data_IF_426424020476
#
_entry.id   IF_426424020476
#
_cell.length_a   1.000
_cell.length_b   1.000
_cell.length_c   1.000
_cell.angle_alpha   90.00
_cell.angle_beta   90.00
_cell.angle_gamma   90.00
#
_symmetry.space_group_name_H-M   'P 1'
#
loop_
_entity.id
_entity.type
_entity.pdbx_description
1 polymer ?
#
# COMPACT_ATOMS: atom_id res chain seq x y z
N UNK A 1 64.25 20.85 -22.78
CA UNK A 1 63.12 20.05 -23.18
C UNK A 1 62.07 20.70 -23.00
N UNK A 2 61.23 20.54 -24.12
CA UNK A 2 60.30 21.53 -25.06
C UNK A 2 58.95 20.79 -23.94
N UNK A 3 58.42 21.30 -23.34
CA UNK A 3 57.09 21.37 -22.63
C UNK A 3 55.90 20.84 -23.67
N UNK A 4 55.30 20.44 -23.37
CA UNK A 4 53.71 19.66 -24.28
C UNK A 4 52.95 20.96 -25.23
N UNK A 5 53.33 21.95 -23.56
CA UNK A 5 52.34 23.01 -24.98
C UNK A 5 53.28 24.03 -25.78
N UNK A 6 54.38 23.79 -25.52
CA UNK A 6 55.46 24.33 -26.59
C UNK A 6 55.76 23.45 -27.97
N UNK A 7 55.44 22.57 -27.80
CA UNK A 7 55.20 21.22 -29.28
C UNK A 7 54.21 21.58 -29.61
N UNK A 8 52.45 21.60 -28.91
CA UNK A 8 51.51 21.55 -29.21
C UNK A 8 51.43 23.44 -30.40
N UNK A 9 51.87 24.35 -29.23
CA UNK A 9 52.44 25.59 -30.17
C UNK A 9 53.17 25.50 -31.34
N UNK A 10 54.04 25.03 -31.36
CA UNK A 10 55.43 24.52 -32.51
C UNK A 10 55.11 23.89 -33.82
N UNK A 11 53.76 22.86 -33.44
CA UNK A 11 52.68 22.09 -34.60
C UNK A 11 51.43 23.34 -35.29
N UNK A 12 50.92 23.69 -34.23
CA UNK A 12 49.80 24.39 -34.58
C UNK A 12 50.54 25.70 -35.60
N UNK A 13 51.75 26.29 -35.61
CA UNK A 13 52.35 27.26 -36.53
C UNK A 13 52.80 27.06 -37.72
N UNK A 14 52.54 25.14 -37.91
CA UNK A 14 53.35 24.63 -39.16
C UNK A 14 52.18 25.29 -40.41
N UNK A 15 52.79 25.16 -41.60
CA UNK A 15 51.79 25.34 -42.42
C UNK A 15 51.28 23.91 -43.19
N UNK A 16 49.89 24.08 -43.18
CA UNK A 16 49.15 23.15 -44.09
C UNK A 16 49.32 22.91 -45.01
N UNK A 17 50.29 22.53 -46.01
CA UNK A 17 50.52 22.38 -47.21
C UNK A 17 50.05 21.16 -47.79
N UNK A 18 49.05 20.32 -47.37
CA UNK A 18 48.46 18.91 -47.63
C UNK A 18 47.15 18.83 -47.67
N UNK A 19 46.62 18.88 -48.89
CA UNK A 19 45.20 18.06 -48.85
C UNK A 19 44.76 17.03 -49.03
N UNK A 20 44.25 16.60 -48.09
CA UNK A 20 43.88 15.35 -47.63
C UNK A 20 42.17 14.93 -48.49
N UNK A 21 42.06 14.61 -49.28
CA UNK A 21 40.31 14.12 -49.93
C UNK A 21 40.19 12.63 -49.68
N UNK A 22 38.79 12.85 -48.78
CA UNK A 22 38.32 11.41 -48.66
C UNK A 22 36.72 11.54 -48.72
N UNK A 23 36.79 10.91 -49.98
CA UNK A 23 34.80 11.40 -50.69
C UNK A 23 34.61 11.96 -50.98
N UNK A 24 33.94 13.11 -50.36
CA UNK A 24 34.01 14.18 -50.96
C UNK A 24 34.09 15.30 -49.89
N UNK A 25 34.72 14.70 -48.87
CA UNK A 25 35.32 15.90 -47.96
C UNK A 25 36.68 16.04 -47.82
N UNK A 26 37.35 17.22 -47.59
CA UNK A 26 38.78 17.67 -47.87
C UNK A 26 39.29 18.10 -46.43
N UNK A 27 40.52 17.70 -46.30
CA UNK A 27 41.36 18.39 -44.92
C UNK A 27 42.17 18.57 -45.26
N UNK A 28 43.24 19.72 -44.92
CA UNK A 28 44.45 20.26 -44.26
C UNK A 28 44.66 20.05 -43.47
N UNK A 29 45.94 19.91 -43.90
CA UNK A 29 47.19 18.92 -42.75
C UNK A 29 49.07 19.77 -42.83
N UNK A 30 49.50 19.23 -42.20
CA UNK A 30 50.88 19.67 -42.75
C UNK A 30 51.65 18.65 -43.40
N UNK A 31 52.25 18.58 -44.37
CA UNK A 31 52.79 17.44 -45.15
C UNK A 31 53.90 16.99 -44.39
N UNK A 32 54.97 17.62 -43.87
CA UNK A 32 55.84 16.53 -42.83
C UNK A 32 55.68 16.02 -41.86
N UNK A 33 54.69 16.26 -41.10
CA UNK A 33 54.03 15.80 -40.09
C UNK A 33 53.10 14.38 -40.17
N UNK A 34 52.33 14.52 -41.57
CA UNK A 34 51.55 13.18 -41.90
C UNK A 34 52.44 12.59 -42.33
N UNK A 35 53.74 12.89 -43.04
CA UNK A 35 54.64 12.14 -43.59
C UNK A 35 55.66 10.98 -42.64
N UNK A 36 55.99 11.60 -41.28
CA UNK A 36 56.24 11.18 -40.49
C UNK A 36 55.45 10.36 -39.50
N UNK A 37 54.25 10.69 -39.16
CA UNK A 37 53.43 9.57 -39.03
C UNK A 37 52.41 8.48 -39.20
N UNK A 38 52.45 8.97 -40.71
CA UNK A 38 51.22 7.89 -41.48
C UNK A 38 52.17 7.24 -42.38
N UNK A 39 52.11 5.82 -42.50
CA UNK A 39 52.84 5.21 -43.25
C UNK A 39 52.10 4.87 -44.81
N UNK A 40 50.70 5.46 -44.74
CA UNK A 40 50.18 5.01 -45.82
C UNK A 40 50.53 6.99 -46.88
N UNK A 41 50.38 8.16 -46.07
CA UNK A 41 50.75 9.07 -46.67
C UNK A 41 52.21 9.59 -46.99
N UNK A 42 53.11 8.53 -46.41
CA UNK A 42 54.67 8.94 -46.48
C UNK A 42 54.73 7.44 -47.93
N UNK A 43 54.11 6.67 -48.27
CA UNK A 43 54.24 6.00 -49.13
C UNK A 43 53.38 6.60 -50.48
N UNK A 44 52.61 7.09 -50.30
CA UNK A 44 51.85 8.31 -51.50
C UNK A 44 52.68 9.20 -52.09
N UNK A 45 53.12 9.85 -51.17
CA UNK A 45 53.91 10.99 -51.36
C UNK A 45 55.55 10.90 -51.59
N UNK A 46 56.33 9.77 -51.54
CA UNK A 46 57.39 9.39 -51.21
C UNK A 46 57.86 9.80 -53.11
N UNK A 47 56.91 9.84 -54.33
CA UNK A 47 57.23 10.16 -55.59
C UNK A 47 56.61 11.22 -56.35
N UNK A 48 55.63 11.67 -55.80
CA UNK A 48 55.23 13.28 -55.75
C UNK A 48 55.58 14.22 -55.35
N UNK A 49 55.35 15.27 -55.89
CA UNK A 49 55.49 16.43 -55.91
C UNK A 49 54.32 17.21 -55.59
N UNK A 50 53.18 16.39 -55.74
CA UNK A 50 51.60 17.31 -55.22
C UNK A 50 51.59 17.01 -53.68
N UNK A 51 50.77 18.26 -53.62
CA UNK A 51 50.18 18.92 -52.01
C UNK A 51 48.75 18.23 -51.80
N UNK A 52 48.20 16.95 -52.86
CA UNK A 52 46.95 16.72 -52.57
C UNK A 52 47.11 15.44 -52.40
N UNK A 53 46.81 14.31 -51.89
CA UNK A 53 46.25 13.27 -51.78
C UNK A 53 45.03 12.61 -51.55
N UNK A 54 44.29 11.34 -52.40
CA UNK A 54 42.95 10.83 -52.19
C UNK A 54 43.28 9.74 -52.09
N UNK A 55 42.25 9.15 -50.65
CA UNK A 55 42.44 8.00 -49.84
C UNK A 55 41.33 7.59 -50.09
N UNK A 56 41.06 6.28 -50.18
CA UNK A 56 40.07 5.23 -50.32
C UNK A 56 39.61 4.56 -49.34
N UNK A 57 39.48 5.93 -48.65
CA UNK A 57 39.00 5.28 -46.59
C UNK A 57 37.62 5.54 -46.41
N UNK A 58 37.01 5.30 -45.70
CA UNK A 58 36.12 5.84 -44.61
C UNK A 58 36.37 6.57 -43.70
N UNK A 59 35.69 7.77 -43.50
CA UNK A 59 35.34 8.71 -42.14
C UNK A 59 34.30 8.96 -41.43
N UNK A 60 33.78 7.21 -41.04
CA UNK A 60 32.70 7.47 -40.34
C UNK A 60 32.63 8.25 -39.00
N UNK A 61 31.67 9.27 -38.89
CA UNK A 61 31.65 10.36 -37.60
C UNK A 61 32.63 11.62 -37.69
N UNK A 62 33.06 12.11 -38.60
CA UNK A 62 34.07 12.73 -39.08
C UNK A 62 35.17 12.48 -37.75
N UNK A 63 35.87 11.32 -38.30
CA UNK A 63 36.90 11.24 -37.22
C UNK A 63 38.72 11.75 -37.55
N UNK A 64 38.66 12.01 -39.15
CA UNK A 64 40.16 12.55 -39.22
C UNK A 64 40.67 13.86 -39.09
N UNK A 65 39.36 14.88 -38.41
CA UNK A 65 39.96 15.75 -37.98
C UNK A 65 40.94 15.48 -36.57
N UNK A 66 40.53 14.57 -35.72
CA UNK A 66 40.43 14.12 -34.19
C UNK A 66 42.35 13.17 -34.99
N UNK A 67 42.03 12.75 -36.03
CA UNK A 67 43.57 12.10 -36.30
C UNK A 67 44.60 13.35 -36.62
N UNK A 68 44.00 14.27 -37.48
CA UNK A 68 44.69 15.13 -37.94
C UNK A 68 45.06 16.22 -36.52
N UNK A 69 44.32 16.40 -35.84
CA UNK A 69 44.85 17.10 -34.12
C UNK A 69 45.70 16.27 -33.53
N UNK A 70 45.77 15.11 -33.09
CA UNK A 70 46.44 14.21 -32.93
C UNK A 70 48.08 13.67 -33.35
N UNK A 71 47.91 14.01 -34.75
CA UNK A 71 49.55 14.07 -35.53
C UNK A 71 49.94 15.38 -35.43
N UNK A 72 49.18 16.45 -34.76
CA UNK A 72 50.07 17.82 -34.38
C UNK A 72 50.18 17.94 -32.99
N UNK A 73 49.79 16.60 -31.98
CA UNK A 73 50.21 16.92 -30.70
C UNK A 73 49.00 17.60 -30.09
N UNK A 74 47.94 17.72 -30.00
CA UNK A 74 46.97 17.81 -29.71
C UNK A 74 46.55 16.88 -28.72
N UNK A 75 46.30 17.39 -27.63
CA UNK A 75 45.46 15.69 -26.80
C UNK A 75 43.91 15.52 -27.46
N UNK A 76 43.58 14.52 -27.58
CA UNK A 76 42.29 14.23 -28.11
C UNK A 76 41.67 13.72 -27.37
N UNK A 77 40.88 13.39 -27.08
CA UNK A 77 39.58 12.73 -25.86
C UNK A 77 39.12 11.26 -26.69
N UNK A 78 39.94 10.01 -26.38
CA UNK A 78 39.62 9.06 -26.87
C UNK A 78 38.54 8.47 -25.82
N UNK A 79 37.39 7.71 -26.13
CA UNK A 79 36.40 7.66 -25.40
C UNK A 79 35.58 5.91 -26.16
N UNK A 80 35.02 4.98 -25.74
CA UNK A 80 34.18 4.11 -26.18
C UNK A 80 32.77 4.55 -27.07
N UNK A 81 33.07 6.10 -27.81
CA UNK A 81 32.24 6.50 -29.13
C UNK A 81 32.72 6.57 -30.19
N UNK A 82 34.34 6.93 -29.84
CA UNK A 82 34.99 7.00 -31.22
C UNK A 82 36.31 5.88 -31.61
N UNK A 83 36.61 5.57 -30.47
CA UNK A 83 37.82 4.66 -30.30
C UNK A 83 38.12 3.90 -31.13
N UNK A 84 37.07 2.64 -31.90
CA UNK A 84 37.01 2.05 -32.55
C UNK A 84 37.14 2.45 -33.87
N UNK A 85 36.30 3.82 -34.58
CA UNK A 85 36.88 4.19 -35.54
C UNK A 85 38.07 4.95 -35.81
N UNK A 86 38.68 5.11 -34.80
CA UNK A 86 40.08 5.76 -34.83
C UNK A 86 41.15 5.05 -34.46
N UNK A 87 40.82 3.71 -34.24
CA UNK A 87 41.44 2.36 -34.44
C UNK A 87 41.58 1.97 -35.81
N UNK A 88 40.47 1.81 -36.32
CA UNK A 88 40.19 1.76 -37.82
C UNK A 88 41.26 2.08 -38.57
N UNK A 89 40.92 3.53 -38.59
CA UNK A 89 41.77 4.59 -40.02
C UNK A 89 43.26 4.67 -39.06
N UNK A 90 43.38 4.31 -38.18
CA UNK A 90 44.87 4.32 -37.25
C UNK A 90 45.67 3.08 -38.12
N UNK A 91 44.72 1.89 -38.21
CA UNK A 91 45.60 0.63 -39.15
C UNK A 91 45.20 0.77 -40.69
N UNK A 92 44.42 1.61 -41.35
CA UNK A 92 44.41 2.02 -42.69
C UNK A 92 45.38 2.88 -42.74
N UNK A 93 45.85 4.21 -41.81
CA UNK A 93 46.65 4.62 -42.34
C UNK A 93 47.89 4.41 -41.78
N UNK A 94 48.16 3.29 -41.20
CA UNK A 94 49.81 2.68 -40.60
C UNK A 94 49.90 4.09 -39.71
N UNK A 95 49.73 4.42 -38.66
CA UNK A 95 49.54 4.93 -37.31
C UNK A 95 49.63 4.31 -36.31
N UNK A 96 50.86 3.88 -35.77
CA UNK A 96 51.10 3.05 -34.91
C UNK A 96 51.10 3.38 -33.52
N UNK A 97 51.71 5.22 -33.24
CA UNK A 97 50.93 5.70 -31.78
C UNK A 97 49.71 5.83 -31.64
N UNK A 98 48.85 6.21 -32.63
CA UNK A 98 47.27 6.78 -32.49
C UNK A 98 46.87 5.16 -32.16
N UNK A 99 47.38 3.89 -32.88
CA UNK A 99 46.50 2.85 -32.69
C UNK A 99 47.00 2.35 -31.27
N UNK A 100 48.56 2.58 -30.66
CA UNK A 100 48.46 2.23 -29.19
C UNK A 100 47.89 3.02 -27.95
N UNK A 101 47.92 4.28 -28.62
CA UNK A 101 46.90 5.36 -27.73
C UNK A 101 45.14 4.65 -27.69
N UNK A 102 44.87 4.30 -28.82
CA UNK A 102 43.69 3.66 -28.64
C UNK A 102 43.10 2.14 -28.30
N UNK A 103 43.99 1.65 -27.70
CA UNK A 103 43.93 0.07 -27.49
C UNK A 103 43.89 0.31 -25.77
N UNK A 104 44.63 1.15 -25.11
CA UNK A 104 43.71 1.01 -23.58
C UNK A 104 42.01 1.81 -23.72
N UNK A 105 41.37 2.32 -23.82
CA UNK A 105 39.96 2.37 -24.38
C UNK A 105 39.59 0.97 -25.17
N UNK A 106 39.77 0.75 -26.09
CA UNK A 106 39.49 -0.61 -26.43
C UNK A 106 39.61 -2.08 -25.50
N UNK A 107 40.87 -1.77 -24.77
CA UNK A 107 40.46 -3.06 -23.88
C UNK A 107 39.78 -2.31 -22.20
N UNK A 108 39.25 -1.59 -22.19
CA UNK A 108 38.23 -1.39 -21.24
C UNK A 108 36.94 -2.09 -20.97
N UNK A 109 36.84 -2.83 -19.82
CA UNK A 109 35.87 -3.79 -19.52
C UNK A 109 34.23 -3.10 -20.32
N UNK A 110 33.70 -4.25 -20.56
CA UNK A 110 32.24 -3.91 -21.28
C UNK A 110 31.73 -3.35 -19.83
N UNK A 111 30.79 -2.35 -19.75
CA UNK A 111 29.57 -1.71 -19.28
C UNK A 111 28.48 -1.30 -19.91
N UNK A 112 27.48 -0.95 -18.59
CA UNK A 112 26.19 -0.40 -19.35
C UNK A 112 26.50 0.54 -20.43
N UNK A 113 27.61 1.37 -20.00
CA UNK A 113 27.63 2.97 -21.07
C UNK A 113 28.19 2.48 -22.55
N UNK A 114 29.16 1.42 -22.13
CA UNK A 114 30.02 0.90 -23.47
C UNK A 114 29.22 0.13 -24.49
N UNK A 115 28.38 -0.65 -24.02
CA UNK A 115 28.04 -1.64 -24.62
C UNK A 115 27.67 -1.91 -26.08
N UNK A 116 26.75 -0.74 -26.18
CA UNK A 116 25.50 -0.47 -27.24
C UNK A 116 26.90 0.06 -28.59
N UNK A 117 27.75 0.82 -28.14
CA UNK A 117 28.90 1.28 -28.77
C UNK A 117 29.76 -0.33 -29.29
N UNK A 118 29.94 -1.07 -28.43
CA UNK A 118 31.01 -2.17 -28.49
C UNK A 118 29.99 -3.09 -29.27
N UNK A 119 28.62 -3.19 -29.08
CA UNK A 119 27.67 -3.78 -29.78
C UNK A 119 27.83 -3.23 -31.70
N UNK A 120 27.48 -1.85 -31.94
CA UNK A 120 27.86 -1.29 -33.09
C UNK A 120 29.16 -2.18 -33.82
N UNK A 121 30.25 -1.82 -33.42
CA UNK A 121 31.67 -1.99 -33.55
C UNK A 121 31.65 -3.59 -33.91
N UNK A 122 31.19 -4.25 -32.93
CA UNK A 122 31.46 -5.93 -33.18
C UNK A 122 29.96 -6.51 -34.08
N UNK A 123 29.15 -6.07 -34.88
CA UNK A 123 28.22 -6.05 -35.33
C UNK A 123 28.35 -8.14 -36.03
N UNK A 124 28.95 -8.09 -36.81
CA UNK A 124 29.47 -9.21 -37.24
C UNK A 124 29.62 -10.43 -36.39
N UNK A 125 30.61 -10.03 -35.22
CA UNK A 125 31.00 -11.28 -34.74
C UNK A 125 30.44 -11.50 -33.86
N UNK A 126 29.30 -10.50 -33.72
CA UNK A 126 28.20 -10.68 -32.25
C UNK A 126 26.87 -11.70 -32.91
N UNK A 127 27.14 -11.67 -34.13
CA UNK A 127 25.58 -11.73 -34.86
C UNK A 127 26.37 -13.53 -35.64
N UNK A 128 27.63 -13.89 -35.58
CA UNK A 128 28.38 -15.36 -36.01
C UNK A 128 28.49 -15.95 -34.65
N UNK A 129 28.42 -15.58 -33.55
CA UNK A 129 29.10 -16.13 -32.26
C UNK A 129 27.99 -15.57 -31.28
N UNK A 130 26.69 -16.80 -31.38
CA UNK A 130 25.69 -16.91 -30.17
C UNK A 130 26.30 -17.00 -28.60
N UNK A 131 27.41 -17.16 -28.18
CA UNK A 131 28.27 -17.06 -27.06
C UNK A 131 28.92 -15.88 -26.81
N UNK A 132 29.00 -15.05 -27.81
CA UNK A 132 29.70 -13.53 -27.70
C UNK A 132 29.36 -12.94 -26.14
N UNK A 133 30.48 -12.64 -25.73
CA UNK A 133 30.57 -11.95 -24.33
C UNK A 133 29.49 -10.81 -24.00
N UNK A 134 29.73 -9.97 -25.49
CA UNK A 134 29.00 -8.31 -25.15
C UNK A 134 27.14 -9.09 -25.45
N UNK A 135 27.31 -9.89 -26.41
CA UNK A 135 25.80 -10.80 -26.40
C UNK A 135 24.69 -11.28 -25.17
N UNK A 136 25.72 -11.77 -24.07
CA UNK A 136 25.57 -12.25 -22.58
C UNK A 136 25.51 -10.98 -21.97
N UNK A 137 26.41 -10.18 -21.95
CA UNK A 137 26.26 -8.81 -21.04
C UNK A 137 24.69 -8.33 -21.47
N UNK A 138 25.11 -7.87 -22.95
CA UNK A 138 23.53 -6.94 -23.10
C UNK A 138 22.13 -7.94 -22.32
N UNK A 139 22.34 -9.54 -22.69
CA UNK A 139 21.09 -10.06 -22.01
C UNK A 139 20.62 -9.98 -20.58
N UNK A 140 21.92 -10.33 -20.01
CA UNK A 140 21.84 -10.24 -18.59
C UNK A 140 21.47 -9.03 -17.90
N UNK A 141 21.74 -7.21 -18.49
CA UNK A 141 21.66 -6.23 -18.25
C UNK A 141 20.33 -5.37 -19.15
N UNK A 142 19.78 -6.27 -19.74
CA UNK A 142 18.63 -5.34 -20.88
C UNK A 142 17.80 -4.33 -20.14
N UNK A 143 17.41 -4.60 -18.77
CA UNK A 143 16.47 -3.73 -18.25
C UNK A 143 16.88 -2.13 -17.94
N UNK A 144 18.39 -2.38 -17.78
CA UNK A 144 19.26 -0.91 -17.80
C UNK A 144 19.34 -0.19 -18.82
N UNK A 145 19.97 -1.19 -19.72
CA UNK A 145 20.19 -0.87 -21.35
C UNK A 145 19.21 -0.67 -22.09
N UNK A 146 17.86 -0.73 -21.93
CA UNK A 146 17.03 -0.77 -22.88
C UNK A 146 16.19 1.04 -22.25
N UNK A 147 16.52 1.45 -21.05
CA UNK A 147 16.43 2.84 -21.30
C UNK A 147 17.31 4.14 -21.75
N UNK A 148 18.23 3.31 -23.21
CA UNK A 148 18.99 4.01 -23.52
C UNK A 148 18.27 3.71 -25.05
N UNK A 149 18.07 5.22 -25.31
CA UNK A 149 17.00 4.74 -27.05
C UNK A 149 18.18 4.31 -27.83
N UNK A 150 19.30 4.37 -28.11
CA UNK A 150 20.48 4.66 -29.19
C UNK A 150 20.50 2.76 -28.97
N UNK A 151 20.04 1.95 -28.13
CA UNK A 151 19.89 0.75 -27.97
C UNK A 151 19.07 0.08 -29.68
N UNK A 152 17.92 0.79 -29.87
CA UNK A 152 16.83 0.71 -30.86
C UNK A 152 17.51 1.01 -32.28
N UNK A 153 18.26 1.74 -32.62
CA UNK A 153 19.79 1.57 -33.37
C UNK A 153 20.07 0.73 -34.07
N UNK A 154 20.43 -0.67 -33.20
CA UNK A 154 21.50 -1.38 -33.40
C UNK A 154 20.58 -2.45 -34.82
N UNK A 155 21.72 -3.18 -35.03
CA UNK A 155 20.78 -4.31 -35.77
C UNK A 155 19.84 -5.33 -35.35
N UNK A 156 18.39 -5.10 -36.29
CA UNK A 156 17.48 -5.78 -35.31
C UNK A 156 18.15 -7.59 -35.07
N UNK A 157 18.72 -7.66 -35.86
CA UNK A 157 19.08 -9.45 -35.36
C UNK A 157 19.89 -9.63 -34.13
N UNK A 158 20.18 -8.57 -33.28
CA UNK A 158 20.81 -8.44 -32.36
C UNK A 158 19.97 -8.29 -31.38
N UNK A 159 18.81 -7.69 -31.78
CA UNK A 159 17.67 -6.96 -30.76
C UNK A 159 16.93 -8.08 -30.62
N UNK A 160 16.93 -9.06 -31.60
CA UNK A 160 16.02 -10.23 -32.01
C UNK A 160 16.66 -11.67 -31.06
N UNK A 161 17.67 -11.60 -30.78
CA UNK A 161 18.40 -12.55 -30.31
C UNK A 161 18.41 -12.03 -28.68
N UNK A 162 18.72 -11.09 -28.79
CA UNK A 162 18.74 -10.14 -26.99
C UNK A 162 17.58 -10.76 -26.58
N UNK A 163 16.04 -10.31 -27.30
CA UNK A 163 14.63 -10.60 -26.97
C UNK A 163 14.41 -11.77 -26.80
N UNK A 164 15.29 -12.93 -27.22
CA UNK A 164 14.76 -14.30 -27.11
C UNK A 164 15.71 -14.78 -25.78
N UNK A 165 16.41 -14.51 -25.65
CA UNK A 165 17.93 -14.61 -24.55
C UNK A 165 17.65 -14.30 -23.16
N UNK A 166 17.39 -12.74 -23.31
CA UNK A 166 17.26 -12.13 -21.85
C UNK A 166 15.75 -12.29 -20.54
N UNK A 167 16.31 -12.27 -20.11
CA UNK A 167 14.99 -12.37 -18.96
C UNK A 167 14.51 -10.79 -18.46
N UNK A 168 13.29 -10.71 -18.78
CA UNK A 168 13.06 -9.27 -18.70
C UNK A 168 11.93 -9.57 -16.97
N UNK A 169 12.12 -8.36 -15.89
CA UNK A 169 11.22 -8.34 -14.96
C UNK A 169 10.22 -8.62 -15.10
N UNK A 170 9.09 -8.39 -16.07
CA UNK A 170 7.65 -8.45 -16.42
C UNK A 170 7.38 -8.60 -17.81
N UNK A 171 6.21 -9.07 -18.61
CA UNK A 171 5.96 -8.99 -19.44
C UNK A 171 5.68 -7.73 -20.06
N UNK A 172 5.71 -6.59 -19.41
CA UNK A 172 5.00 -5.68 -19.95
C UNK A 172 6.69 -4.51 -20.26
N UNK A 173 7.85 -4.98 -19.57
CA UNK A 173 9.01 -4.76 -19.65
C UNK A 173 9.14 -4.90 -21.09
N UNK A 174 9.01 -6.72 -21.14
CA UNK A 174 9.18 -7.16 -22.28
C UNK A 174 8.13 -6.46 -23.95
N UNK A 175 7.35 -6.25 -23.37
CA UNK A 175 6.42 -5.86 -24.10
C UNK A 175 7.15 -4.45 -24.93
N UNK A 176 7.71 -3.71 -23.89
CA UNK A 176 7.88 -2.27 -24.18
C UNK A 176 9.22 -2.28 -25.04
N UNK A 177 10.02 -3.14 -24.83
CA UNK A 177 11.70 -3.79 -25.66
C UNK A 177 11.00 -4.35 -27.11
N UNK A 178 9.81 -4.50 -27.28
CA UNK A 178 9.08 -5.34 -28.50
C UNK A 178 8.97 -4.15 -29.29
N UNK A 179 7.77 -3.18 -29.02
CA UNK A 179 7.45 -2.06 -29.27
C UNK A 179 8.11 -1.14 -29.95
N UNK A 180 9.26 -0.62 -29.38
CA UNK A 180 10.31 0.29 -29.53
C UNK A 180 11.44 -0.41 -30.61
N UNK A 181 11.85 -1.82 -30.54
CA UNK A 181 12.33 -1.93 -31.76
C UNK A 181 11.46 -2.06 -33.24
N UNK A 182 10.07 -2.85 -32.67
CA UNK A 182 9.41 -2.65 -34.26
C UNK A 182 9.23 -1.50 -34.43
N UNK A 183 9.30 -0.06 -33.34
CA UNK A 183 9.04 1.16 -33.90
C UNK A 183 9.96 2.04 -34.74
N UNK A 184 11.52 1.46 -34.51
CA UNK A 184 12.77 1.63 -34.77
C UNK A 184 12.38 0.41 -36.31
N UNK A 185 12.50 -0.46 -36.28
CA UNK A 185 12.71 -1.29 -37.59
C UNK A 185 11.50 -1.82 -38.38
N UNK A 186 10.53 -0.97 -38.71
CA UNK A 186 9.65 -1.13 -39.78
C UNK A 186 9.37 -2.05 -40.52
N UNK A 187 10.86 -2.92 -41.07
CA UNK A 187 11.01 -3.52 -42.25
C UNK A 187 10.54 -4.80 -41.46
N UNK A 188 10.96 -5.00 -40.18
CA UNK A 188 11.22 -6.44 -39.33
C UNK A 188 10.32 -6.60 -38.73
N UNK A 189 8.84 -5.95 -38.14
CA UNK A 189 7.94 -5.20 -37.89
C UNK A 189 7.32 -6.85 -36.81
N UNK A 190 7.09 -7.25 -38.18
CA UNK A 190 6.05 -9.16 -37.79
C UNK A 190 7.66 -9.77 -36.85
N UNK A 191 8.62 -9.67 -37.12
CA UNK A 191 9.66 -10.26 -36.07
C UNK A 191 9.88 -9.78 -34.54
N UNK A 192 9.14 -8.65 -34.34
CA UNK A 192 9.55 -8.14 -32.89
C UNK A 192 8.16 -8.45 -32.49
N UNK A 193 7.09 -7.94 -33.25
CA UNK A 193 5.40 -8.12 -32.76
C UNK A 193 4.75 -8.83 -33.24
N UNK A 194 3.62 -9.54 -32.77
CA UNK A 194 3.15 -10.44 -33.62
C UNK A 194 1.64 -9.83 -32.82
N UNK A 195 0.82 -9.99 -33.79
CA UNK A 195 -0.76 -9.52 -33.27
C UNK A 195 -1.63 -10.61 -32.25
N UNK A 196 -0.79 -11.38 -31.77
CA UNK A 196 -1.13 -12.11 -30.44
C UNK A 196 -0.67 -12.08 -29.36
N UNK A 197 1.07 -11.28 -29.23
CA UNK A 197 1.69 -10.41 -28.42
C UNK A 197 0.97 -8.40 -27.82
N UNK A 198 0.14 -8.23 -29.07
CA UNK A 198 -0.77 -7.00 -28.73
C UNK A 198 -1.90 -7.32 -27.96
N UNK A 199 -2.28 -8.47 -28.43
CA UNK A 199 -3.70 -8.77 -27.78
C UNK A 199 -3.18 -9.25 -26.10
N UNK A 200 -2.71 -9.77 -25.88
CA UNK A 200 -1.69 -9.73 -24.48
C UNK A 200 -1.45 -8.54 -23.97
N UNK A 201 -0.69 -7.60 -24.64
CA UNK A 201 -0.62 -6.37 -23.81
C UNK A 201 -1.40 -5.43 -22.81
N UNK A 202 -0.90 -5.28 -21.46
CA UNK A 202 -1.54 -4.29 -21.14
C UNK A 202 -1.83 -2.81 -21.61
N UNK A 203 -2.86 -2.43 -20.83
CA UNK A 203 -3.12 -0.51 -21.62
C UNK A 203 -2.02 -0.04 -21.20
N UNK A 204 -1.46 -0.08 -20.45
CA UNK A 204 -0.53 0.99 -20.12
C UNK A 204 1.30 0.73 -20.93
N UNK A 205 1.39 0.00 -21.51
CA UNK A 205 1.81 -0.59 -22.49
C UNK A 205 1.64 0.01 -24.10
N UNK A 206 0.06 -0.23 -24.05
CA UNK A 206 -0.73 0.19 -25.30
C UNK A 206 -0.64 1.75 -25.41
N UNK A 207 -0.47 2.73 -24.28
CA UNK A 207 -0.75 4.27 -23.96
C UNK A 207 0.87 4.48 -24.03
N UNK A 208 1.62 3.59 -23.94
CA UNK A 208 2.90 4.27 -24.18
C UNK A 208 3.37 4.17 -25.32
N UNK A 209 2.98 2.90 -26.00
CA UNK A 209 3.10 2.65 -27.78
C UNK A 209 2.51 3.74 -28.28
N UNK A 210 1.23 4.43 -28.20
CA UNK A 210 0.53 5.84 -29.28
C UNK A 210 0.89 7.03 -28.33
N UNK A 211 1.73 6.87 -27.61
CA UNK A 211 2.50 8.40 -27.55
C UNK A 211 3.59 8.20 -27.93
N UNK A 212 3.84 7.23 -28.64
CA UNK A 212 5.68 6.97 -29.33
C UNK A 212 5.69 8.18 -30.53
N UNK A 213 6.34 8.43 -30.77
CA UNK A 213 6.95 9.98 -31.63
C UNK A 213 6.87 8.73 -33.14
N UNK A 214 7.23 7.71 -32.74
CA UNK A 214 7.14 6.91 -33.92
C UNK A 214 6.07 6.45 -34.23
N UNK A 215 4.77 6.47 -34.05
CA UNK A 215 3.82 5.61 -33.84
C UNK A 215 3.14 6.09 -35.30
N UNK A 216 3.15 7.26 -35.77
CA UNK A 216 2.43 7.79 -37.00
C UNK A 216 3.49 6.54 -38.21
N UNK A 217 4.14 5.95 -37.86
CA UNK A 217 5.06 5.10 -39.02
C UNK A 217 3.77 3.48 -39.27
N UNK A 218 3.89 3.20 -37.30
CA UNK A 218 3.38 1.93 -37.82
C UNK A 218 1.95 2.00 -37.45
N UNK A 219 1.15 2.84 -37.74
CA UNK A 219 -0.34 3.07 -38.03
C UNK A 219 -1.15 2.38 -39.14
N UNK A 220 0.19 2.17 -40.00
CA UNK A 220 -0.38 0.93 -41.40
C UNK A 220 0.14 -0.42 -41.05
N UNK A 221 0.68 -0.95 -39.95
CA UNK A 221 1.29 -1.77 -39.37
C UNK A 221 0.41 -2.60 -38.54
N UNK A 222 0.13 -1.75 -37.28
CA UNK A 222 -0.79 -1.89 -36.54
C UNK A 222 -2.28 -0.86 -36.64
N UNK A 223 -3.03 -0.89 -37.49
CA UNK A 223 -4.65 -0.54 -37.50
C UNK A 223 -4.46 0.52 -36.23
N UNK A 224 -4.56 1.77 -36.11
CA UNK A 224 -5.78 2.42 -35.09
C UNK A 224 -6.96 1.98 -34.42
N UNK A 225 -7.50 1.21 -35.35
CA UNK A 225 -9.06 0.34 -34.64
C UNK A 225 -8.67 -0.72 -33.75
N UNK A 226 -7.69 -1.17 -34.19
CA UNK A 226 -7.82 -2.38 -33.68
C UNK A 226 -7.32 -2.25 -31.91
N UNK A 227 -6.16 -0.67 -32.11
CA UNK A 227 -5.78 -0.32 -30.87
C UNK A 227 -7.46 0.15 -29.68
N UNK A 228 -8.04 0.99 -30.99
CA UNK A 228 -9.56 1.62 -30.39
C UNK A 228 -10.07 0.82 -29.73
N UNK A 229 -10.56 -0.49 -30.66
CA UNK A 229 -11.45 -1.62 -30.01
C UNK A 229 -10.44 -2.23 -28.64
N UNK A 230 -9.19 -2.41 -28.31
CA UNK A 230 -8.73 -3.06 -27.15
C UNK A 230 -9.15 -2.03 -26.02
N UNK A 231 -8.73 -1.08 -26.80
CA UNK A 231 -8.98 0.37 -25.53
C UNK A 231 -10.95 0.52 -24.72
N UNK A 232 -11.73 0.35 -25.74
CA UNK A 232 -13.17 0.12 -25.78
C UNK A 232 -13.23 -1.16 -25.14
N UNK A 233 -13.22 -1.85 -25.43
CA UNK A 233 -13.28 -3.63 -24.71
C UNK A 233 -13.10 -3.55 -22.76
N UNK A 234 -11.62 -2.81 -23.18
CA UNK A 234 -11.11 -2.68 -21.62
C UNK A 234 -11.82 -2.04 -20.68
N UNK A 235 -12.59 -0.53 -21.42
CA UNK A 235 -13.78 0.95 -21.00
C UNK A 235 -14.33 0.09 -20.11
N UNK A 236 -15.52 -0.92 -21.43
CA UNK A 236 -16.64 -1.94 -21.00
C UNK A 236 -16.28 -3.05 -20.01
N UNK A 237 -15.36 -4.02 -19.71
CA UNK A 237 -14.28 -4.46 -18.51
C UNK A 237 -14.90 -3.68 -17.44
N UNK A 238 -14.21 -2.46 -17.42
CA UNK A 238 -14.20 -1.47 -16.02
C UNK A 238 -15.61 -1.30 -15.64
N UNK A 239 -16.44 -1.03 -17.16
CA UNK A 239 -17.98 -0.47 -16.64
C UNK A 239 -18.26 -1.45 -16.05
N UNK A 240 -18.10 -3.21 -16.36
CA UNK A 240 -19.04 -3.68 -15.92
C UNK A 240 -18.81 -4.13 -14.37
N UNK A 241 -17.30 -4.21 -14.10
CA UNK A 241 -17.05 -4.20 -12.48
C UNK A 241 -17.32 -3.08 -11.85
N UNK A 242 -17.54 -1.63 -12.21
CA UNK A 242 -18.42 -0.81 -11.58
C UNK A 242 -19.39 -0.96 -10.93
N UNK A 243 -20.36 -1.31 -12.24
CA UNK A 243 -21.43 -2.03 -11.91
C UNK A 243 -21.73 -3.06 -11.05
N UNK A 244 -21.24 -3.97 -11.18
CA UNK A 244 -21.24 -5.17 -10.17
C UNK A 244 -20.68 -4.63 -8.85
N UNK A 245 -19.54 -3.85 -8.20
CA UNK A 245 -19.64 -2.86 -7.29
C UNK A 245 -20.96 -2.50 -6.47
N UNK A 246 -21.10 -1.57 -7.03
CA UNK A 246 -22.59 -0.40 -7.38
C UNK A 246 -23.79 -1.16 -6.59
N UNK A 247 -23.81 -2.31 -7.33
CA UNK A 247 -24.79 -3.22 -6.71
C UNK A 247 -24.43 -3.89 -5.29
N UNK A 248 -23.33 -4.39 -5.07
CA UNK A 248 -22.80 -4.47 -3.80
C UNK A 248 -23.10 -3.07 -2.69
N UNK A 249 -22.83 -1.68 -3.21
CA UNK A 249 -23.18 -1.09 -2.50
C UNK A 249 -24.18 -0.69 -2.07
N UNK A 250 -25.30 -0.73 -2.56
CA UNK A 250 -26.29 -0.80 -2.69
C UNK A 250 -27.09 -1.61 -2.11
N UNK A 251 -26.54 -3.06 -1.94
CA UNK A 251 -26.76 -4.32 -0.74
C UNK A 251 -26.59 -3.69 0.58
N UNK A 252 -25.32 -3.28 0.67
CA UNK A 252 -24.66 -2.73 2.06
C UNK A 252 -25.44 -1.74 2.42
N UNK A 253 -25.78 -0.87 2.01
CA UNK A 253 -26.85 0.54 2.56
C UNK A 253 -27.90 -0.27 3.04
N UNK A 254 -28.81 -1.13 1.97
CA UNK A 254 -30.27 -1.70 2.18
C UNK A 254 -30.06 -2.57 3.21
N UNK A 255 -28.67 -3.72 4.02
CA UNK A 255 -28.38 -4.05 5.43
C UNK A 255 -28.37 -2.73 6.67
N UNK A 256 -27.62 -1.88 6.46
CA UNK A 256 -27.35 -0.70 7.20
C UNK A 256 -28.64 -0.21 7.63
N UNK A 257 -29.54 0.35 6.84
CA UNK A 257 -31.07 0.52 6.96
C UNK A 257 -32.10 -0.38 7.87
N UNK A 258 -31.90 -1.78 7.68
CA UNK A 258 -32.47 -2.71 8.61
C UNK A 258 -31.77 -2.63 9.79
N UNK A 259 -30.95 -2.13 9.77
CA UNK A 259 -29.86 -2.39 11.35
C UNK A 259 -29.78 -1.76 12.11
N UNK A 260 -30.22 -0.26 11.42
CA UNK A 260 -30.64 1.01 11.92
C UNK A 260 -31.95 1.21 12.61
N UNK A 261 -32.84 0.33 11.86
CA UNK A 261 -34.46 -0.02 12.02
C UNK A 261 -34.42 -0.58 13.00
N UNK A 262 -33.86 -1.34 13.31
CA UNK A 262 -33.73 -2.61 14.53
C UNK A 262 -33.18 -1.79 15.57
N UNK A 263 -32.09 -1.00 15.51
CA UNK A 263 -31.65 -0.58 16.76
C UNK A 263 -32.28 0.44 17.27
N UNK A 264 -33.11 1.14 16.83
CA UNK A 264 -33.99 2.50 16.62
C UNK A 264 -35.55 1.95 17.69
N UNK A 265 -35.92 0.36 17.39
CA UNK A 265 -36.85 -0.76 17.59
C UNK A 265 -36.16 -1.01 19.46
N UNK A 266 -34.75 -1.87 19.50
CA UNK A 266 -34.60 -1.80 20.99
C UNK A 266 -34.00 -0.70 21.57
N UNK A 267 -33.87 0.17 21.20
CA UNK A 267 -34.05 1.48 22.30
C UNK A 267 -35.14 2.20 22.46
N UNK A 268 -36.30 2.02 21.69
CA UNK A 268 -37.13 2.38 22.28
C UNK A 268 -37.77 1.02 23.18
N UNK A 269 -37.75 0.10 22.91
CA UNK A 269 -38.12 -0.90 23.88
C UNK A 269 -37.31 -0.77 25.26
N UNK A 270 -35.92 -0.55 25.41
CA UNK A 270 -35.15 -0.11 26.18
C UNK A 270 -35.63 1.13 27.50
N UNK A 271 -36.08 1.94 26.30
CA UNK A 271 -36.88 3.25 27.20
C UNK A 271 -37.94 2.77 27.81
N UNK A 272 -38.87 2.05 27.61
CA UNK A 272 -40.09 2.06 27.40
C UNK A 272 -39.71 0.94 29.00
N UNK A 273 -39.05 0.30 28.76
CA UNK A 273 -38.63 -0.77 30.41
C UNK A 273 -38.00 0.30 31.33
N UNK A 274 -37.35 0.85 31.04
CA UNK A 274 -36.53 1.81 32.21
C UNK A 274 -37.61 2.38 32.89
N UNK A 275 -38.84 3.27 31.85
CA UNK A 275 -39.78 3.96 32.74
C UNK A 275 -40.65 3.06 33.65
N UNK A 276 -40.89 1.90 33.03
CA UNK A 276 -41.48 0.90 34.08
C UNK A 276 -40.67 -0.01 35.05
N UNK A 277 -39.03 0.52 34.62
CA UNK A 277 -38.28 0.16 36.29
C UNK A 277 -38.26 1.29 37.66
N UNK A 278 -38.43 2.55 36.72
CA UNK A 278 -38.42 3.90 37.65
C UNK A 278 -40.03 3.86 37.94
N UNK A 279 -41.16 3.35 37.64
CA UNK A 279 -42.65 3.06 38.16
C UNK A 279 -42.68 2.41 39.60
N UNK A 280 -41.62 1.11 39.61
CA UNK A 280 -41.65 0.02 40.56
C UNK A 280 -40.81 0.80 41.54
N UNK A 281 -39.48 1.56 41.29
CA UNK A 281 -38.74 1.96 42.13
C UNK A 281 -39.29 2.95 43.12
N UNK A 282 -40.08 3.75 42.86
CA UNK A 282 -40.51 4.82 43.12
C UNK A 282 -41.82 4.08 43.83
N UNK A 283 -42.67 3.26 43.44
CA UNK A 283 -43.49 2.21 43.93
C UNK A 283 -42.85 1.58 45.60
N UNK A 284 -41.77 0.66 45.56
CA UNK A 284 -40.92 0.61 46.43
C UNK A 284 -40.55 1.77 47.28
N UNK A 285 -39.55 2.59 46.96
CA UNK A 285 -39.84 3.75 47.91
C UNK A 285 -40.67 4.22 48.66
N UNK A 286 -41.90 4.44 48.16
CA UNK A 286 -42.99 5.02 49.09
C UNK A 286 -43.55 3.96 50.19
N UNK A 287 -43.10 2.52 49.22
CA UNK A 287 -43.82 1.51 50.35
C UNK A 287 -42.44 1.41 51.17
N UNK A 288 -41.57 1.90 51.29
CA UNK A 288 -40.50 1.73 52.36
C UNK A 288 -40.89 2.46 53.12
N UNK A 289 -41.18 3.54 52.87
CA UNK A 289 -41.50 4.80 53.54
C UNK A 289 -42.89 4.66 54.66
N UNK A 290 -43.94 3.97 53.93
CA UNK A 290 -45.00 3.11 54.72
C UNK A 290 -44.62 2.40 55.60
N UNK A 291 -43.63 1.69 55.35
CA UNK A 291 -42.87 0.40 56.17
C UNK A 291 -42.27 1.15 57.29
N UNK A 292 -41.22 2.07 57.43
CA UNK A 292 -40.44 3.26 58.23
C UNK A 292 -41.65 3.58 59.19
N UNK A 293 -42.94 4.21 58.73
CA UNK A 293 -43.86 4.86 59.77
C UNK A 293 -44.62 3.93 60.38
N UNK A 294 -45.01 3.10 60.05
CA UNK A 294 -45.78 1.44 60.51
C UNK A 294 -44.71 0.70 61.95
N UNK A 295 -43.81 1.20 61.74
CA UNK A 295 -42.69 0.35 62.34
C UNK A 295 -42.20 1.20 63.64
N UNK A 296 -42.39 2.29 63.53
CA UNK A 296 -42.18 3.32 64.31
C UNK A 296 -43.55 3.74 65.57
N UNK A 297 -44.84 3.46 64.60
CA UNK A 297 -46.12 3.57 65.46
C UNK A 297 -45.80 2.22 66.39
N UNK A 298 -45.40 1.05 66.15
CA UNK A 298 -45.11 -0.16 66.28
C UNK A 298 -44.71 -0.08 67.71
N UNK A 299 -43.22 0.53 67.16
CA UNK A 299 -42.18 1.05 68.69
C UNK A 299 -42.62 2.03 69.75
N UNK A 300 -43.08 3.05 69.30
CA UNK A 300 -44.09 3.42 70.20
C UNK A 300 -45.17 2.91 70.93
N UNK A 301 -46.54 2.09 70.73
CA UNK A 301 -47.14 1.20 71.41
C UNK A 301 -46.33 0.51 72.25
N UNK A 302 -45.35 -0.28 71.53
CA UNK A 302 -44.40 -1.62 72.47
C UNK A 302 -44.07 -0.33 73.87
N UNK A 303 -43.01 0.62 73.35
CA UNK A 303 -43.21 1.45 74.40
C UNK A 303 -43.81 1.80 76.08
N UNK A 304 -44.94 1.51 75.27
CA UNK A 304 -46.39 2.25 75.86
C UNK A 304 -46.92 0.90 76.43
N UNK A 305 -46.55 -0.20 76.32
CA UNK A 305 -46.66 -2.11 77.01
C UNK A 305 -45.84 -1.88 78.17
N UNK A 306 -44.60 -1.64 77.91
CA UNK A 306 -43.45 -1.45 78.99
C UNK A 306 -43.93 -0.25 79.92
N UNK A 307 -44.98 0.11 80.32
CA UNK A 307 -45.29 1.46 81.30
C UNK A 307 -46.94 1.37 81.99
N UNK A 308 -47.79 0.81 81.99
CA UNK A 308 -49.10 0.30 82.79
C UNK A 308 -49.93 -1.44 82.27
N UNK A 309 -50.67 -1.39 83.20
CA UNK A 309 -51.38 -2.56 83.36
C UNK A 309 -51.85 -2.56 81.95
N UNK A 310 -52.17 -3.52 80.60
CA UNK A 310 -52.50 -3.55 79.82
C UNK A 310 -53.79 -3.73 79.53
N UNK A 311 -54.70 -2.51 78.33
CA UNK A 311 -56.02 -2.92 78.40
C UNK A 311 -56.24 -3.72 77.29
N UNK A 312 -57.44 -4.00 76.65
CA UNK A 312 -57.16 -5.30 75.51
C UNK A 312 -57.39 -4.53 74.43
N UNK A 313 -58.05 -3.52 74.26
CA UNK A 313 -58.24 -2.20 73.54
C UNK A 313 -56.57 -2.38 73.14
N UNK A 314 -55.36 -1.86 73.49
CA UNK A 314 -54.32 -2.12 73.36
C UNK A 314 -53.49 -3.32 72.49
N UNK A 315 -54.11 -4.51 72.95
CA UNK A 315 -53.78 -5.87 72.26
C UNK A 315 -54.67 -5.91 70.91
N UNK A 316 -55.61 -5.55 70.92
CA UNK A 316 -56.01 -5.37 69.71
C UNK A 316 -56.00 -4.41 68.65
N UNK A 317 -55.55 -3.78 68.99
CA UNK A 317 -54.58 -2.44 68.17
C UNK A 317 -53.52 -2.83 67.47
N UNK A 318 -52.52 -3.58 68.34
CA UNK A 318 -51.64 -4.30 68.10
C UNK A 318 -51.61 -5.52 67.29
N UNK A 319 -52.43 -6.23 67.36
CA UNK A 319 -52.98 -7.35 66.51
C UNK A 319 -53.35 -6.92 65.23
N UNK A 320 -54.27 -5.68 64.75
CA UNK A 320 -54.76 -5.32 63.82
C UNK A 320 -53.38 -4.52 62.94
N UNK A 321 -52.31 -4.19 64.00
CA UNK A 321 -50.86 -3.65 63.09
C UNK A 321 -50.07 -4.85 62.58
N UNK A 322 -50.22 -6.00 63.19
CA UNK A 322 -49.68 -6.98 63.04
C UNK A 322 -50.32 -7.12 61.74
N UNK A 323 -51.36 -7.54 61.24
CA UNK A 323 -51.85 -8.16 60.63
C UNK A 323 -52.14 -7.00 59.25
N UNK A 324 -51.66 -5.97 59.26
CA UNK A 324 -51.43 -5.00 58.60
C UNK A 324 -49.93 -5.40 58.00
N UNK A 325 -49.17 -5.67 58.71
CA UNK A 325 -47.82 -6.20 58.12
C UNK A 325 -47.87 -7.54 57.80
N UNK A 326 -48.28 -8.64 58.20
CA UNK A 326 -48.46 -9.46 57.62
C UNK A 326 -49.44 -9.43 55.46
N UNK A 327 -50.44 -8.70 55.33
CA UNK A 327 -50.78 -8.01 54.28
C UNK A 327 -49.20 -7.45 53.56
N UNK A 328 -48.72 -6.44 53.93
CA UNK A 328 -47.54 -6.04 53.66
C UNK A 328 -46.01 -7.26 53.27
N UNK A 329 -46.22 -8.20 54.28
CA UNK A 329 -45.32 -8.81 53.54
C UNK A 329 -45.37 -9.81 52.39
N UNK A 330 -46.87 -9.97 52.58
CA UNK A 330 -47.50 -10.94 51.15
C UNK A 330 -47.09 -10.03 49.97
N UNK A 331 -47.78 -8.93 50.86
CA UNK A 331 -47.04 -7.56 48.60
C UNK A 331 -45.56 -7.19 48.80
N UNK A 332 -44.75 -7.65 49.69
CA UNK A 332 -43.18 -7.38 49.44
C UNK A 332 -42.81 -8.71 48.46
N UNK A 333 -43.57 -10.23 49.05
CA UNK A 333 -43.32 -11.02 48.18
C UNK A 333 -43.92 -11.22 46.69
N UNK A 334 -44.78 -10.50 46.48
CA UNK A 334 -45.46 -9.90 45.16
C UNK A 334 -44.56 -9.47 44.23
N UNK A 335 -43.84 -8.09 44.91
CA UNK A 335 -42.72 -7.62 44.12
C UNK A 335 -41.68 -8.38 43.90
N UNK A 336 -40.90 -8.82 44.57
CA UNK A 336 -40.21 -9.99 44.67
C UNK A 336 -40.30 -10.71 43.63
N UNK A 337 -40.57 -11.59 43.43
CA UNK A 337 -41.69 -12.14 42.43
C UNK A 337 -41.69 -11.70 41.34
N UNK A 338 -41.76 -10.32 40.96
CA UNK A 338 -41.65 -9.33 39.59
C UNK A 338 -40.38 -9.36 39.22
N UNK A 339 -39.92 -8.46 40.44
CA UNK A 339 -38.51 -8.32 40.30
C UNK A 339 -37.55 -9.47 39.65
N UNK A 340 -37.95 -10.20 40.16
CA UNK A 340 -37.22 -12.00 39.94
C UNK A 340 -36.97 -12.28 38.58
N UNK A 341 -38.22 -11.57 37.54
CA UNK A 341 -38.57 -12.23 36.35
C UNK A 341 -38.31 -11.19 35.19
N UNK A 342 -37.29 -10.13 35.87
CA UNK A 342 -36.64 -9.41 34.84
C UNK A 342 -35.19 -9.58 35.23
N UNK A 343 -35.07 -10.37 34.63
CA UNK A 343 -33.55 -11.61 35.05
C UNK A 343 -32.31 -10.80 34.46
N UNK A 344 -32.38 -9.90 33.66
CA UNK A 344 -31.18 -9.54 33.31
C UNK A 344 -30.07 -8.10 33.97
N UNK A 345 -31.06 -7.20 35.09
CA UNK A 345 -29.84 -6.34 35.06
C UNK A 345 -29.31 -6.21 36.80
N UNK A 346 -30.27 -6.66 37.58
CA UNK A 346 -29.86 -6.48 39.22
C UNK A 346 -29.91 -8.30 40.13
N UNK A 347 -28.87 -8.82 40.08
CA UNK A 347 -29.27 -9.81 40.96
C UNK A 347 -29.09 -9.83 42.47
N UNK A 348 -28.27 -8.81 42.49
CA UNK A 348 -28.15 -8.34 43.92
C UNK A 348 -29.94 -7.85 44.88
N UNK A 349 -29.79 -6.47 44.24
CA UNK A 349 -31.60 -6.25 44.49
C UNK A 349 -32.27 -7.16 44.46
N UNK A 350 -32.38 -8.75 43.81
CA UNK A 350 -33.74 -9.30 44.09
C UNK A 350 -33.00 -10.11 45.42
N UNK A 351 -31.79 -10.69 45.44
CA UNK A 351 -31.01 -11.34 46.92
C UNK A 351 -31.73 -10.76 47.90
N UNK A 352 -31.63 -9.40 48.18
CA UNK A 352 -31.87 -8.79 49.10
C UNK A 352 -33.44 -8.28 49.76
N UNK A 353 -34.00 -8.48 48.57
CA UNK A 353 -36.19 -8.04 48.60
C UNK A 353 -36.26 -9.84 49.26
N UNK A 354 -35.50 -10.84 48.67
CA UNK A 354 -35.80 -12.14 49.35
C UNK A 354 -35.19 -12.26 50.32
N UNK A 355 -33.89 -11.97 51.04
CA UNK A 355 -33.84 -12.24 52.53
C UNK A 355 -34.63 -11.76 53.37
N UNK A 356 -35.05 -10.17 53.36
CA UNK A 356 -36.36 -9.60 54.43
C UNK A 356 -37.68 -10.06 53.87
N UNK A 357 -38.03 -10.75 52.92
CA UNK A 357 -39.55 -11.44 52.87
C UNK A 357 -39.17 -12.62 53.67
N UNK A 358 -38.52 -13.39 53.81
CA UNK A 358 -38.03 -14.75 54.46
C UNK A 358 -37.47 -14.85 56.18
N UNK A 359 -36.89 -13.32 56.43
CA UNK A 359 -36.60 -12.88 57.64
C UNK A 359 -37.98 -11.92 58.33
N UNK A 360 -39.00 -11.89 57.94
CA UNK A 360 -40.29 -11.25 57.72
C UNK A 360 -40.97 -12.18 58.74
N UNK A 361 -41.27 -13.18 57.41
CA UNK A 361 -42.23 -14.03 57.62
C UNK A 361 -41.97 -14.65 58.87
N UNK A 362 -40.14 -15.26 59.04
CA UNK A 362 -40.08 -16.08 60.24
C UNK A 362 -40.43 -14.98 61.64
N UNK A 363 -40.53 -13.66 61.65
CA UNK A 363 -40.71 -12.98 63.07
C UNK A 363 -42.11 -12.83 62.90
N UNK A 364 -42.98 -12.25 61.93
CA UNK A 364 -44.40 -12.19 62.46
C UNK A 364 -44.98 -12.87 62.79
N UNK A 365 -45.18 -14.55 61.99
CA UNK A 365 -45.77 -15.84 62.07
C UNK A 365 -45.87 -15.62 63.67
N UNK A 366 -44.23 -15.96 64.53
CA UNK A 366 -44.83 -16.24 65.65
C UNK A 366 -44.86 -15.19 66.94
N UNK A 367 -45.02 -13.71 66.23
CA UNK A 367 -45.38 -12.78 67.20
C UNK A 367 -47.34 -13.08 67.16
N UNK A 368 -47.32 -13.16 66.06
CA UNK A 368 -48.84 -13.08 66.09
C UNK A 368 -49.51 -14.57 66.97
N UNK A 369 -48.55 -15.25 67.18
CA UNK A 369 -49.23 -16.64 67.73
C UNK A 369 -49.25 -16.25 69.39
N UNK A 370 -47.93 -15.41 69.94
CA UNK A 370 -47.84 -14.99 70.90
C UNK A 370 -48.93 -14.04 71.21
N UNK A 371 -49.17 -13.22 70.47
CA UNK A 371 -50.33 -11.99 70.96
C UNK A 371 -51.42 -13.04 70.91
N UNK A 372 -51.76 -13.77 70.30
CA UNK A 372 -53.05 -14.25 70.57
C UNK A 372 -53.25 -15.32 71.57
N UNK A 373 -52.06 -15.55 72.38
CA UNK A 373 -52.12 -16.00 73.71
C UNK A 373 -52.20 -15.50 74.77
N UNK A 374 -52.32 -14.18 74.93
CA UNK A 374 -51.93 -13.53 75.87
C UNK A 374 -53.26 -13.11 76.44
N UNK A 375 -53.31 -13.48 77.73
CA UNK A 375 -54.26 -13.48 79.06
C UNK A 375 -53.61 -12.13 79.98
N UNK A 376 -54.75 -11.31 80.16
CA UNK A 376 -54.16 -10.03 80.82
C UNK A 376 -53.99 -10.67 82.15
N UNK A 377 -52.38 -10.53 82.30
CA UNK A 377 -51.91 -10.53 83.51
C UNK A 377 -50.41 -11.24 83.56
N UNK A 378 -49.87 -11.54 83.05
CA UNK A 378 -48.84 -12.64 82.83
C UNK A 378 -47.29 -11.58 82.51
N UNK A 379 -46.49 -12.25 83.09
CA UNK A 379 -44.24 -12.16 82.73
C UNK A 379 -44.43 -11.97 80.88
N UNK A 380 -44.63 -12.51 80.43
CA UNK A 380 -44.53 -12.35 78.90
C UNK A 380 -44.96 -11.24 77.96
N UNK A 381 -45.24 -10.31 78.87
CA UNK A 381 -45.33 -8.78 78.01
C UNK A 381 -43.45 -8.40 77.61
N UNK A 382 -42.69 -8.62 78.58
CA UNK A 382 -41.28 -8.57 78.35
C UNK A 382 -40.95 -9.28 76.99
N UNK A 383 -40.85 -10.18 77.19
CA UNK A 383 -40.65 -11.22 75.44
C UNK A 383 -41.16 -10.68 74.54
N UNK A 384 -42.25 -10.25 74.35
CA UNK A 384 -43.19 -9.99 73.39
C UNK A 384 -42.95 -8.37 73.28
N UNK A 385 -42.74 -7.49 73.99
CA UNK A 385 -42.06 -6.34 73.75
C UNK A 385 -40.35 -6.28 72.87
N UNK A 386 -39.59 -7.41 73.69
CA UNK A 386 -38.99 -8.00 73.22
C UNK A 386 -38.47 -8.48 71.67
N UNK A 387 -39.33 -9.36 71.14
CA UNK A 387 -39.40 -9.45 70.09
C UNK A 387 -39.96 -8.36 69.05
N UNK A 388 -41.07 -7.45 69.55
CA UNK A 388 -41.36 -6.41 68.90
C UNK A 388 -39.90 -5.38 68.60
N UNK A 389 -39.23 -5.39 69.51
CA UNK A 389 -37.83 -4.17 69.65
C UNK A 389 -36.75 -5.30 68.20
N UNK A 390 -36.85 -6.21 68.26
CA UNK A 390 -36.31 -6.92 67.53
C UNK A 390 -36.64 -6.91 65.82
N UNK A 391 -38.61 -7.01 65.95
CA UNK A 391 -38.68 -6.57 64.31
C UNK A 391 -38.87 -5.38 64.32
N UNK A 392 -38.32 -4.48 65.19
CA UNK A 392 -38.32 -2.55 64.99
C UNK A 392 -37.11 -2.75 64.45
N UNK A 393 -36.21 -3.39 64.82
CA UNK A 393 -34.38 -3.11 64.35
C UNK A 393 -34.14 -4.29 63.04
N UNK A 394 -35.07 -5.33 63.36
CA UNK A 394 -35.08 -5.97 60.75
C UNK A 394 -35.60 -4.75 60.28
N UNK A 395 -36.28 -3.77 60.35
CA UNK A 395 -37.30 -2.87 59.82
C UNK A 395 -36.43 -1.89 59.58
N UNK A 396 -35.51 -1.57 60.77
CA UNK A 396 -34.53 -0.18 60.83
C UNK A 396 -33.60 -0.49 59.71
N UNK A 397 -32.83 -1.68 60.23
CA UNK A 397 -31.80 -2.21 59.54
C UNK A 397 -32.13 -2.22 58.14
N UNK A 398 -32.96 -2.68 57.49
CA UNK A 398 -33.37 -2.15 56.06
C UNK A 398 -33.87 -0.87 55.54
N UNK A 399 -34.28 0.10 56.25
CA UNK A 399 -34.37 1.38 56.35
C UNK A 399 -32.86 2.44 55.72
N UNK A 400 -31.45 1.48 55.98
CA UNK A 400 -30.25 1.84 55.70
C UNK A 400 -29.58 1.29 54.93
N UNK A 401 -30.60 0.25 54.05
CA UNK A 401 -29.88 -0.05 52.86
C UNK A 401 -30.92 0.40 51.83
#
# INVERSE_FOLDING_TARGET
MFSAEELTNYFDNLPRDLTIIIGSKTYKANKQVMCIFSGIIQEKLQNSADNEIKLEIEDPKEMIPLVISFLHGHQINISYENDFYLNKISDELKISSLKEAVQESLNEPITISNIISRLEQNTSQVLENENSELLKFLVENIEEIQKDDSLFLSDPRILLKALEKSKFENDDSKNIFKLKCASRHIDNFDDFLSLDDFQHMSIDVICEFVTNPYYSTLDQKMPSILIASRIVSAITSLNTDINEINEKIQNYNSEIKELQEEHDRVMVEKCQSDEKYLKVAEQFKQFKLQMISTSERIESHANSLNSFKISEKTVNEIGSKLNFLKVTCERLQFFSERLSRAVILYPETTKNVNQVYNDWKGSIAPLQQEIANLESNEKDIDSIAADFHKLVEAIRKLSNI
#
